data_IF_199927422883
#
_entry.id   IF_199927422883
#
_cell.length_a   1.000
_cell.length_b   1.000
_cell.length_c   1.000
_cell.angle_alpha   90.00
_cell.angle_beta   90.00
_cell.angle_gamma   90.00
#
_symmetry.space_group_name_H-M   'P 1'
#
loop_
_entity.id
_entity.type
_entity.pdbx_description
1 polymer ?
#
# COMPACT_ATOMS: atom_id res chain seq x y z
N UNK A 1 -30.72 -35.34 -11.04
CA UNK A 1 -29.79 -34.99 -11.85
C UNK A 1 -29.48 -33.19 -11.22
N UNK A 2 -30.69 -32.79 -11.05
CA UNK A 2 -30.43 -30.57 -11.18
C UNK A 2 -29.83 -30.63 -10.14
N UNK A 3 -29.82 -31.00 -8.48
CA UNK A 3 -28.93 -31.13 -7.49
C UNK A 3 -27.55 -31.29 -7.74
N UNK A 4 -26.93 -32.03 -8.78
CA UNK A 4 -25.68 -32.39 -8.46
C UNK A 4 -24.82 -31.34 -9.37
N UNK A 5 -25.89 -30.99 -10.50
CA UNK A 5 -25.49 -29.93 -11.51
C UNK A 5 -25.26 -28.25 -10.85
N UNK A 6 -26.09 -28.05 -9.95
CA UNK A 6 -26.17 -26.60 -8.80
C UNK A 6 -25.07 -27.15 -7.97
N UNK A 7 -24.48 -27.92 -7.35
CA UNK A 7 -23.26 -28.13 -6.22
C UNK A 7 -22.55 -28.03 -7.53
N UNK A 8 -22.33 -28.79 -8.31
CA UNK A 8 -20.88 -28.36 -9.07
C UNK A 8 -21.10 -27.12 -10.14
N UNK A 9 -21.80 -26.19 -10.06
CA UNK A 9 -21.87 -24.96 -10.84
C UNK A 9 -21.15 -23.54 -9.30
N UNK A 10 -21.91 -24.28 -7.97
CA UNK A 10 -21.31 -23.64 -6.64
C UNK A 10 -19.76 -23.67 -6.12
N UNK A 11 -19.44 -25.35 -6.64
CA UNK A 11 -17.59 -25.56 -6.54
C UNK A 11 -17.41 -24.79 -7.05
N UNK A 12 -17.48 -24.68 -8.78
CA UNK A 12 -16.67 -23.87 -9.71
C UNK A 12 -16.63 -22.09 -9.54
N UNK A 13 -18.21 -21.52 -8.66
CA UNK A 13 -18.04 -20.40 -8.24
C UNK A 13 -17.30 -20.11 -7.44
N UNK A 14 -16.82 -20.88 -6.21
CA UNK A 14 -16.24 -20.63 -5.03
C UNK A 14 -14.72 -20.63 -5.59
N UNK A 15 -14.51 -21.70 -6.20
CA UNK A 15 -12.96 -21.84 -7.16
C UNK A 15 -12.54 -20.52 -7.71
N UNK A 16 -13.13 -20.10 -8.55
CA UNK A 16 -13.22 -18.71 -9.49
C UNK A 16 -13.22 -17.49 -8.87
N UNK A 17 -13.91 -17.68 -7.62
CA UNK A 17 -13.83 -16.15 -6.02
C UNK A 17 -12.43 -16.27 -5.46
N UNK A 18 -12.29 -17.92 -5.12
CA UNK A 18 -11.01 -18.04 -4.15
C UNK A 18 -9.42 -17.71 -5.07
N UNK A 19 -9.59 -17.99 -6.77
CA UNK A 19 -8.56 -17.47 -7.51
C UNK A 19 -8.10 -15.92 -7.53
N UNK A 20 -9.38 -15.59 -7.76
CA UNK A 20 -9.55 -14.02 -7.87
C UNK A 20 -9.23 -13.02 -6.00
N UNK A 21 -9.47 -13.66 -5.10
CA UNK A 21 -9.38 -13.31 -3.67
C UNK A 21 -7.61 -13.47 -3.37
N UNK A 22 -6.96 -14.36 -3.77
CA UNK A 22 -5.60 -14.90 -4.01
C UNK A 22 -4.74 -13.50 -4.78
N UNK A 23 -5.28 -13.66 -6.13
CA UNK A 23 -4.78 -12.31 -6.73
C UNK A 23 -4.75 -11.17 -6.10
N UNK A 24 -5.77 -10.57 -5.59
CA UNK A 24 -6.24 -9.12 -4.72
C UNK A 24 -5.47 -9.19 -3.51
N UNK A 25 -5.25 -10.51 -3.02
CA UNK A 25 -4.29 -10.50 -1.96
C UNK A 25 -2.99 -9.96 -2.40
N UNK A 26 -2.14 -11.06 -3.55
CA UNK A 26 -0.68 -10.67 -4.06
C UNK A 26 -0.51 -9.00 -4.42
N UNK A 27 -1.93 -8.62 -4.91
CA UNK A 27 -1.64 -6.91 -5.17
C UNK A 27 -1.88 -6.14 -4.50
N UNK A 28 -2.68 -6.49 -3.50
CA UNK A 28 -2.38 -5.49 -2.39
C UNK A 28 -1.37 -5.76 -1.54
N UNK A 29 -0.63 -6.60 -0.93
CA UNK A 29 0.57 -6.89 -0.55
C UNK A 29 2.16 -6.05 -1.38
N UNK A 30 2.34 -5.92 -2.65
CA UNK A 30 2.45 -4.93 -3.62
C UNK A 30 2.48 -3.10 -3.69
N UNK A 31 1.04 -2.98 -3.11
CA UNK A 31 0.71 -1.64 -3.31
C UNK A 31 1.08 -1.20 -1.81
N UNK A 32 1.04 -2.19 -0.98
CA UNK A 32 1.35 -1.83 0.27
C UNK A 32 2.82 -1.68 0.51
N UNK A 33 3.66 -2.22 -0.17
CA UNK A 33 5.33 -1.84 -0.27
C UNK A 33 5.68 -0.55 -0.81
N UNK A 34 5.10 -0.68 -2.79
CA UNK A 34 4.73 0.42 -3.10
C UNK A 34 4.38 1.75 -2.37
N UNK A 35 3.47 1.76 -1.47
CA UNK A 35 2.94 3.12 -0.89
C UNK A 35 3.77 3.22 0.14
N UNK A 36 4.78 2.48 0.64
CA UNK A 36 6.07 3.10 1.74
C UNK A 36 7.29 3.46 0.98
N UNK A 37 7.38 2.66 -0.16
CA UNK A 37 8.73 3.13 -1.21
C UNK A 37 8.21 4.95 -1.46
N UNK A 38 6.70 4.78 -1.63
CA UNK A 38 6.32 6.22 -2.08
C UNK A 38 6.78 7.57 -0.74
N UNK A 39 6.04 6.81 0.14
CA UNK A 39 5.48 7.81 1.65
C UNK A 39 6.97 8.30 2.33
N UNK A 40 8.07 6.84 2.10
CA UNK A 40 9.14 7.44 2.41
C UNK A 40 9.89 8.49 1.78
N UNK A 41 10.08 8.75 0.41
CA UNK A 41 10.37 9.18 -0.79
C UNK A 41 9.15 10.85 -0.24
N UNK A 42 8.17 11.03 0.06
CA UNK A 42 7.60 12.17 0.27
C UNK A 42 7.38 12.98 1.76
N UNK A 43 8.48 12.08 2.67
CA UNK A 43 8.94 12.39 3.67
C UNK A 43 10.02 13.07 3.19
N UNK A 44 11.16 12.90 2.64
CA UNK A 44 12.12 13.04 2.10
C UNK A 44 12.28 14.46 1.38
N UNK A 45 11.30 14.34 0.77
CA UNK A 45 10.88 15.80 -0.22
C UNK A 45 10.52 16.57 1.30
N UNK A 46 9.50 16.49 2.09
CA UNK A 46 9.28 17.39 2.83
C UNK A 46 9.38 18.51 3.16
N UNK A 47 11.08 18.48 3.81
CA UNK A 47 11.79 20.14 3.67
C UNK A 47 12.12 20.94 2.47
N UNK A 48 12.21 20.18 1.92
CA UNK A 48 12.50 21.17 0.33
C UNK A 48 11.43 22.00 -0.11
N UNK A 49 10.06 21.56 0.21
CA UNK A 49 9.04 22.20 -0.27
C UNK A 49 8.75 23.39 0.39
N UNK A 50 9.58 23.84 1.65
CA UNK A 50 9.27 24.70 2.22
C UNK A 50 10.97 26.10 2.50
N UNK A 51 11.00 26.78 2.28
CA UNK A 51 11.84 27.87 2.18
C UNK A 51 11.50 28.06 3.81
N UNK A 52 12.74 28.10 4.58
CA UNK A 52 12.79 28.68 5.91
C UNK A 52 13.85 28.94 6.49
N UNK A 53 13.86 30.68 6.71
CA UNK A 53 15.02 31.57 7.20
C UNK A 53 15.06 31.39 8.39
N UNK A 54 14.50 30.68 9.54
CA UNK A 54 15.38 29.81 11.00
C UNK A 54 16.07 28.98 10.74
N UNK A 55 17.04 28.65 11.10
CA UNK A 55 18.32 27.63 10.75
C UNK A 55 17.57 26.78 11.49
N UNK A 56 17.33 26.70 12.70
CA UNK A 56 16.69 26.16 13.97
C UNK A 56 15.54 25.36 13.54
N UNK A 57 14.55 25.54 13.12
CA UNK A 57 13.62 25.05 12.26
C UNK A 57 13.35 24.31 10.82
N UNK A 58 14.67 25.15 10.53
CA UNK A 58 14.91 24.14 8.72
C UNK A 58 15.61 22.95 9.15
N UNK A 59 16.57 22.95 10.43
CA UNK A 59 16.93 21.55 10.82
C UNK A 59 15.94 20.71 11.97
N UNK A 60 15.07 21.20 12.23
CA UNK A 60 14.16 20.39 13.20
C UNK A 60 13.13 20.09 11.58
N UNK A 61 12.71 20.40 10.88
CA UNK A 61 12.03 19.68 9.75
C UNK A 61 12.61 18.45 9.10
N UNK A 62 13.87 19.05 9.07
CA UNK A 62 14.71 17.72 8.23
C UNK A 62 14.77 16.20 9.20
N UNK A 63 15.23 17.02 10.56
CA UNK A 63 14.88 14.99 11.63
C UNK A 63 13.92 14.92 11.23
N UNK A 64 12.99 15.89 11.84
CA UNK A 64 11.37 15.07 11.62
C UNK A 64 11.05 14.27 10.52
N UNK A 65 11.24 15.06 9.62
CA UNK A 65 10.96 14.15 8.13
C UNK A 65 11.67 12.93 8.14
N UNK A 66 13.13 12.74 8.55
CA UNK A 66 13.89 11.60 8.17
C UNK A 66 13.74 10.61 9.65
N UNK A 67 13.47 10.84 10.38
CA UNK A 67 12.71 10.25 11.31
C UNK A 67 10.98 9.59 10.90
N UNK A 68 10.45 10.22 9.94
CA UNK A 68 8.89 9.75 9.52
C UNK A 68 9.17 8.87 8.45
N UNK A 69 10.30 8.74 7.98
CA UNK A 69 11.26 8.21 6.65
C UNK A 69 11.51 6.76 6.72
N UNK A 70 12.13 6.68 7.86
CA UNK A 70 12.24 5.43 8.14
C UNK A 70 10.95 4.40 8.72
#
# INVERSE_FOLDING_TARGET
EIALRVEWAKCKARQARWHEELRLLQEEMRRVIAYGVSKERWWRERPLQRTVEDAALAEGLSVYALEHAA
#
